data_IF_040900130269
#
_entry.id   IF_040900130269
#
_cell.length_a   1.000
_cell.length_b   1.000
_cell.length_c   1.000
_cell.angle_alpha   90.00
_cell.angle_beta   90.00
_cell.angle_gamma   90.00
#
_symmetry.space_group_name_H-M   'P 1'
#
loop_
_entity.id
_entity.type
_entity.pdbx_description
1 polymer ?
#
# COMPACT_ATOMS: atom_id res chain seq x y z
N UNK A 1 22.09 41.23 -7.62
CA UNK A 1 21.72 39.42 -7.98
C UNK A 1 19.71 38.94 -8.47
N UNK A 2 19.14 40.26 -7.93
CA UNK A 2 17.36 40.07 -8.02
C UNK A 2 17.08 39.44 -9.24
N UNK A 3 17.34 39.65 -10.29
CA UNK A 3 17.08 39.06 -11.66
C UNK A 3 17.05 37.45 -12.15
N UNK A 4 17.94 36.94 -11.40
CA UNK A 4 17.92 35.51 -11.85
C UNK A 4 16.24 34.72 -10.87
N UNK A 5 16.09 35.09 -10.34
CA UNK A 5 15.03 34.52 -9.31
C UNK A 5 13.60 34.61 -10.57
N UNK A 6 13.62 35.73 -11.03
CA UNK A 6 12.12 35.84 -12.07
C UNK A 6 11.54 34.67 -13.10
N UNK A 7 12.44 33.37 -13.26
CA UNK A 7 12.04 32.13 -14.10
C UNK A 7 10.77 31.37 -12.80
N UNK A 8 11.11 31.80 -11.39
CA UNK A 8 10.35 30.58 -10.70
C UNK A 8 9.06 31.16 -10.34
N UNK A 9 8.45 32.70 -10.66
CA UNK A 9 7.35 33.78 -10.58
C UNK A 9 6.43 33.15 -11.23
N UNK A 10 6.35 32.26 -12.38
CA UNK A 10 5.24 31.77 -13.31
C UNK A 10 5.16 29.95 -12.95
N UNK A 11 5.63 29.41 -11.68
CA UNK A 11 5.70 27.89 -11.93
C UNK A 11 4.07 27.72 -11.20
N UNK A 12 3.76 28.74 -10.21
CA UNK A 12 2.50 28.86 -9.10
C UNK A 12 0.97 29.55 -10.02
N UNK A 13 0.96 28.63 -10.94
CA UNK A 13 -0.36 29.08 -11.41
C UNK A 13 -1.29 28.34 -11.05
N UNK A 14 -2.38 29.14 -10.22
CA UNK A 14 -3.60 28.65 -9.39
C UNK A 14 -4.42 27.80 -10.65
N UNK A 15 -4.45 26.26 -10.19
CA UNK A 15 -5.55 25.48 -10.33
C UNK A 15 -6.95 25.86 -10.28
N UNK A 16 -7.24 26.20 -11.33
CA UNK A 16 -8.67 26.91 -11.51
C UNK A 16 -9.47 25.86 -10.32
N UNK A 17 -10.49 26.26 -9.81
CA UNK A 17 -11.18 24.85 -9.18
C UNK A 17 -12.15 24.32 -9.84
N UNK A 18 -11.99 24.17 -11.40
CA UNK A 18 -12.92 23.68 -12.09
C UNK A 18 -13.39 22.22 -11.30
N UNK A 19 -15.21 22.20 -11.74
CA UNK A 19 -15.18 20.95 -11.67
C UNK A 19 -14.43 19.61 -12.32
N UNK A 20 -14.66 18.31 -11.15
CA UNK A 20 -14.43 17.37 -12.17
C UNK A 20 -14.77 17.03 -13.25
N UNK A 21 -13.95 16.54 -14.08
CA UNK A 21 -14.08 16.47 -15.93
C UNK A 21 -14.77 14.94 -15.78
N UNK A 22 -16.21 14.43 -16.50
CA UNK A 22 -16.24 13.22 -15.88
C UNK A 22 -15.36 12.22 -16.41
N UNK A 23 -15.16 11.30 -16.08
CA UNK A 23 -14.24 9.97 -16.38
C UNK A 23 -14.42 9.98 -17.75
N UNK A 24 -13.20 10.25 -18.29
CA UNK A 24 -13.30 9.46 -19.85
C UNK A 24 -13.21 8.07 -20.00
N UNK A 25 -14.29 8.21 -21.23
CA UNK A 25 -14.20 6.61 -21.84
C UNK A 25 -12.91 5.60 -21.60
N UNK A 26 -12.35 5.32 -20.90
CA UNK A 26 -10.89 4.35 -20.62
C UNK A 26 -10.32 4.35 -19.38
N UNK A 27 -11.12 5.19 -18.93
CA UNK A 27 -10.48 5.42 -16.97
C UNK A 27 -10.25 3.97 -16.07
N UNK A 28 -11.35 2.61 -16.70
CA UNK A 28 -11.36 1.27 -16.67
C UNK A 28 -10.03 0.95 -16.57
N UNK A 29 -9.18 1.57 -17.78
CA UNK A 29 -8.44 0.40 -18.81
C UNK A 29 -6.80 0.74 -17.76
N UNK A 30 -6.39 1.94 -16.98
CA UNK A 30 -5.33 2.39 -16.18
C UNK A 30 -5.61 1.49 -15.32
N UNK A 31 -6.36 0.64 -14.25
CA UNK A 31 -6.20 -0.31 -13.26
C UNK A 31 -5.90 -1.41 -13.79
N UNK A 32 -6.35 -1.86 -15.62
CA UNK A 32 -5.83 -3.34 -16.08
C UNK A 32 -4.12 -3.16 -16.43
N UNK A 33 -3.58 -1.86 -16.65
CA UNK A 33 -2.32 -1.92 -17.16
C UNK A 33 -1.31 -2.51 -16.21
N UNK A 34 -1.89 -2.21 -14.74
CA UNK A 34 -1.09 -2.90 -13.87
C UNK A 34 -0.84 -3.79 -13.28
N UNK A 35 -2.25 -4.80 -13.44
CA UNK A 35 -2.43 -6.21 -12.82
C UNK A 35 -1.68 -7.25 -13.31
N UNK A 36 -0.66 -6.52 -14.24
CA UNK A 36 0.09 -8.00 -14.70
C UNK A 36 1.25 -7.81 -14.26
N UNK A 37 1.62 -7.01 -13.11
CA UNK A 37 3.08 -6.79 -12.50
C UNK A 37 3.12 -8.14 -11.88
N UNK A 38 3.62 -8.84 -11.90
CA UNK A 38 3.97 -10.50 -11.53
C UNK A 38 4.99 -9.92 -10.00
N UNK A 39 3.98 -10.88 -9.01
CA UNK A 39 4.37 -10.40 -7.67
C UNK A 39 5.59 -11.21 -7.60
N UNK A 40 6.83 -10.96 -6.74
CA UNK A 40 7.91 -11.75 -6.90
C UNK A 40 8.00 -12.76 -5.96
N UNK A 41 8.33 -13.81 -6.99
CA UNK A 41 8.38 -15.72 -6.25
C UNK A 41 7.21 -16.08 -7.36
N UNK A 42 6.75 -15.58 -7.97
CA UNK A 42 6.15 -16.47 -9.21
C UNK A 42 7.55 -17.45 -10.22
N UNK A 43 7.62 -17.97 -9.96
CA UNK A 43 8.86 -18.71 -11.20
C UNK A 43 7.84 -18.56 -12.32
N UNK A 44 8.46 -18.02 -13.50
CA UNK A 44 7.92 -17.91 -14.91
C UNK A 44 7.98 -19.03 -15.61
N UNK A 45 6.51 -19.93 -15.45
CA UNK A 45 6.28 -20.57 -16.65
C UNK A 45 6.24 -19.93 -17.76
N UNK A 46 7.64 -20.72 -18.66
CA UNK A 46 8.11 -19.69 -20.15
C UNK A 46 8.18 -18.28 -19.99
N UNK A 47 9.52 -17.99 -19.93
CA UNK A 47 9.90 -16.63 -20.04
C UNK A 47 9.58 -16.09 -21.15
N UNK A 48 8.95 -15.34 -21.84
CA UNK A 48 9.08 -14.95 -23.35
C UNK A 48 10.86 -14.49 -24.01
N UNK A 49 11.07 -15.23 -24.61
CA UNK A 49 12.53 -15.12 -25.35
C UNK A 49 12.76 -13.70 -25.88
N UNK A 50 13.87 -13.00 -24.87
CA UNK A 50 13.82 -11.60 -25.35
C UNK A 50 15.06 -11.53 -26.38
N UNK A 51 15.16 -11.97 -27.63
CA UNK A 51 15.73 -12.29 -28.93
C UNK A 51 15.20 -11.51 -30.07
N UNK A 52 15.73 -10.58 -30.50
CA UNK A 52 15.05 -10.26 -31.96
C UNK A 52 15.04 -11.86 -33.23
N UNK A 53 14.20 -12.63 -33.21
CA UNK A 53 13.78 -13.65 -34.23
C UNK A 53 14.36 -13.00 -35.54
N UNK A 54 15.71 -12.51 -35.90
CA UNK A 54 16.30 -12.52 -37.12
C UNK A 54 16.56 -14.23 -37.99
N UNK A 55 15.81 -14.71 -38.95
CA UNK A 55 15.68 -15.86 -39.43
C UNK A 55 16.98 -16.20 -39.77
N UNK A 56 17.99 -15.21 -40.27
CA UNK A 56 19.21 -15.25 -40.32
C UNK A 56 20.42 -15.99 -39.70
N UNK A 57 19.89 -15.63 -38.23
CA UNK A 57 20.46 -16.44 -37.07
C UNK A 57 19.66 -17.31 -36.56
N UNK A 58 19.66 -18.23 -36.43
CA UNK A 58 18.85 -19.12 -35.85
C UNK A 58 19.17 -19.13 -34.10
N UNK A 59 18.56 -19.73 -33.40
CA UNK A 59 18.13 -19.43 -32.10
C UNK A 59 19.75 -19.24 -31.56
N UNK A 60 20.36 -18.35 -31.09
CA UNK A 60 21.49 -18.10 -30.47
C UNK A 60 21.03 -18.25 -29.11
N UNK A 61 22.14 -19.40 -28.35
CA UNK A 61 21.92 -20.09 -27.56
C UNK A 61 22.06 -18.64 -26.65
N UNK A 62 21.22 -18.15 -25.44
CA UNK A 62 21.70 -17.10 -24.66
C UNK A 62 22.85 -17.34 -23.99
N UNK A 63 23.79 -17.15 -23.72
CA UNK A 63 24.87 -17.63 -22.52
C UNK A 63 24.04 -17.39 -21.19
N UNK A 64 24.28 -18.57 -20.71
CA UNK A 64 23.51 -18.28 -19.49
C UNK A 64 24.26 -17.61 -18.29
N UNK A 65 23.78 -16.58 -17.97
CA UNK A 65 24.30 -15.66 -17.48
C UNK A 65 24.64 -16.21 -15.99
N UNK A 66 26.14 -16.42 -15.16
CA UNK A 66 26.14 -16.87 -14.21
C UNK A 66 26.62 -15.95 -13.16
N UNK A 67 25.57 -16.01 -12.30
CA UNK A 67 25.77 -15.00 -11.32
C UNK A 67 27.04 -15.05 -10.24
N UNK A 68 27.68 -14.85 -10.21
CA UNK A 68 28.58 -15.05 -9.42
C UNK A 68 28.17 -14.74 -7.56
N UNK A 69 28.21 -15.93 -6.92
CA UNK A 69 27.92 -15.59 -5.53
C UNK A 69 28.92 -14.92 -4.79
N UNK A 70 28.83 -13.51 -4.54
CA UNK A 70 29.88 -12.85 -3.96
C UNK A 70 30.00 -13.09 -2.39
N UNK A 71 28.77 -13.75 -2.24
CA UNK A 71 28.80 -14.12 -0.18
C UNK A 71 28.27 -12.61 -0.09
N UNK A 72 29.67 -12.04 1.29
CA UNK A 72 29.47 -11.00 1.83
C UNK A 72 30.30 -9.89 1.27
N UNK A 73 31.04 -10.39 0.41
CA UNK A 73 31.70 -9.03 -0.02
C UNK A 73 30.65 -7.78 -1.00
N UNK A 74 31.22 -6.85 -0.64
CA UNK A 74 31.03 -5.34 -0.91
C UNK A 74 30.55 -5.63 -2.84
N UNK A 75 29.55 -4.75 -3.38
CA UNK A 75 29.32 -4.83 -4.74
C UNK A 75 30.76 -3.98 -5.27
N UNK A 76 31.63 -3.63 -4.63
CA UNK A 76 32.68 -2.52 -4.99
C UNK A 76 33.78 -2.43 -4.07
N UNK A 77 34.76 -2.02 -4.45
CA UNK A 77 36.10 -1.98 -3.76
C UNK A 77 36.31 -0.48 -4.07
N UNK A 78 36.87 0.40 -2.71
CA UNK A 78 36.74 1.45 -2.58
C UNK A 78 38.38 1.85 -2.48
N UNK A 79 39.41 2.33 -3.49
CA UNK A 79 40.54 2.32 -3.91
C UNK A 79 41.13 3.44 -2.39
N UNK A 80 42.01 2.97 -1.51
CA UNK A 80 42.44 3.22 -0.24
C UNK A 80 43.14 5.00 -0.48
N UNK A 81 43.60 4.54 -1.97
CA UNK A 81 44.64 5.96 -2.15
C UNK A 81 44.00 7.21 -2.69
N UNK A 82 42.82 6.99 -3.31
CA UNK A 82 41.66 8.07 -3.87
C UNK A 82 40.46 8.47 -3.42
N UNK A 83 39.98 6.85 -2.71
CA UNK A 83 39.03 6.86 -2.40
C UNK A 83 37.28 6.84 -3.45
N UNK A 84 38.42 6.70 -4.73
CA UNK A 84 37.33 6.34 -5.47
C UNK A 84 36.55 4.63 -5.34
N UNK A 85 35.37 4.65 -5.56
CA UNK A 85 34.72 3.40 -5.84
C UNK A 85 34.78 2.79 -7.42
N UNK A 86 35.11 1.51 -7.09
CA UNK A 86 35.48 0.34 -8.59
C UNK A 86 34.91 -0.68 -8.53
N UNK A 87 34.51 -1.25 -9.92
CA UNK A 87 33.80 -2.36 -9.48
C UNK A 87 34.68 -3.78 -8.52
N UNK A 88 34.02 -4.70 -8.14
CA UNK A 88 34.00 -5.29 -7.11
C UNK A 88 35.52 -6.76 -7.87
N UNK A 89 35.67 -6.73 -8.82
CA UNK A 89 36.31 -7.15 -9.63
C UNK A 89 37.93 -6.59 -10.24
N UNK A 90 37.23 -5.26 -10.27
CA UNK A 90 38.71 -4.17 -10.71
C UNK A 90 40.29 -4.68 -10.22
N UNK A 91 41.02 -4.86 -11.12
CA UNK A 91 43.00 -5.41 -10.61
C UNK A 91 43.31 -3.86 -10.17
N UNK A 92 43.10 -2.65 -10.85
CA UNK A 92 43.30 -1.58 -10.87
C UNK A 92 42.54 -0.56 -10.44
N UNK A 93 42.42 0.45 -9.67
CA UNK A 93 41.59 1.89 -10.08
C UNK A 93 41.90 2.49 -11.20
N UNK A 94 40.15 2.53 -11.55
CA UNK A 94 40.52 3.65 -12.79
C UNK A 94 40.64 5.27 -13.02
N UNK A 95 40.89 5.72 -11.36
CA UNK A 95 41.05 6.95 -10.98
C UNK A 95 42.50 7.65 -10.90
N UNK A 96 42.91 6.35 -10.41
CA UNK A 96 44.75 6.96 -9.59
C UNK A 96 45.44 5.70 -9.99
N UNK A 97 44.96 4.77 -10.88
CA UNK A 97 45.87 3.60 -11.42
C UNK A 97 46.51 2.25 -10.47
N UNK A 98 45.93 3.06 -8.76
CA UNK A 98 46.67 2.13 -7.76
C UNK A 98 46.18 0.14 -7.92
N UNK A 99 46.93 -0.73 -7.69
CA UNK A 99 46.38 -1.98 -7.17
C UNK A 99 45.63 -2.03 -6.63
N UNK A 100 44.33 -2.86 -6.62
CA UNK A 100 43.20 -3.00 -5.57
C UNK A 100 43.50 -4.48 -5.24
N UNK A 101 43.98 -5.20 -5.94
CA UNK A 101 43.88 -6.75 -5.24
C UNK A 101 45.00 -6.85 -4.28
N UNK A 102 45.72 -5.93 -3.23
CA UNK A 102 46.78 -5.94 -2.47
C UNK A 102 46.20 -6.18 -1.33
N UNK A 103 46.56 -7.09 -0.25
CA UNK A 103 46.07 -7.52 1.35
C UNK A 103 45.77 -6.09 1.77
N UNK A 104 46.82 -5.02 1.74
CA UNK A 104 45.98 -3.53 2.10
C UNK A 104 44.89 -3.63 2.16
N UNK A 105 44.97 -3.42 0.64
CA UNK A 105 43.15 -2.95 -0.17
C UNK A 105 42.04 -3.96 0.56
N UNK A 106 42.27 -5.60 0.75
CA UNK A 106 40.83 -6.20 1.10
C UNK A 106 40.74 -6.29 2.79
N UNK A 107 41.77 -5.53 3.27
CA UNK A 107 41.93 -5.27 4.80
C UNK A 107 40.66 -4.25 5.29
N UNK A 108 41.17 -3.08 3.64
CA UNK A 108 40.56 -1.89 4.02
C UNK A 108 38.72 -2.53 4.07
N UNK A 109 38.53 -2.99 2.63
CA UNK A 109 37.34 -3.18 2.23
C UNK A 109 36.20 -4.32 3.44
N UNK A 110 37.60 -5.18 4.17
CA UNK A 110 36.43 -5.45 5.30
C UNK A 110 36.36 -5.28 6.73
N UNK A 111 36.90 -3.72 6.84
CA UNK A 111 36.92 -2.61 7.55
C UNK A 111 35.35 -2.09 6.99
N UNK A 112 35.65 -1.65 6.44
CA UNK A 112 34.24 -1.10 5.52
C UNK A 112 33.05 -2.25 5.90
N UNK A 113 33.21 -2.80 5.16
CA UNK A 113 32.12 -4.05 5.69
C UNK A 113 31.47 -4.20 6.53
N UNK A 114 32.33 -4.50 7.92
CA UNK A 114 32.00 -4.46 9.23
C UNK A 114 31.53 -3.07 9.96
N UNK A 115 31.76 -2.09 9.07
CA UNK A 115 30.83 -0.81 9.28
C UNK A 115 30.01 -0.81 8.98
N UNK A 116 29.82 -1.02 7.83
CA UNK A 116 28.46 -1.00 7.31
C UNK A 116 27.21 -1.94 7.77
N UNK A 117 27.73 -3.03 8.38
CA UNK A 117 27.38 -3.59 9.09
C UNK A 117 26.45 -3.48 9.93
N UNK A 118 27.42 -3.29 11.32
CA UNK A 118 27.09 -2.02 11.86
C UNK A 118 26.10 -0.97 11.54
N UNK A 119 26.42 0.18 11.14
CA UNK A 119 25.19 1.26 10.85
C UNK A 119 24.00 0.24 10.13
N UNK A 120 23.75 -0.90 9.54
CA UNK A 120 22.85 -1.15 8.78
C UNK A 120 21.82 -2.00 9.74
N UNK A 121 22.89 -2.54 10.80
CA UNK A 121 21.65 -3.15 12.43
C UNK A 121 21.18 -1.75 13.00
N UNK A 122 21.69 -0.59 13.29
CA UNK A 122 21.34 0.41 13.62
C UNK A 122 20.00 1.23 13.28
N UNK A 123 20.21 1.28 12.07
CA UNK A 123 19.39 2.04 10.91
C UNK A 123 18.15 0.66 10.90
N UNK A 124 18.02 -0.41 10.91
CA UNK A 124 17.23 -1.49 11.15
C UNK A 124 16.24 -1.32 12.29
N UNK A 125 17.16 -0.94 13.31
CA UNK A 125 16.54 -0.57 14.76
C UNK A 125 15.78 0.26 14.81
N UNK A 126 16.43 1.33 14.59
CA UNK A 126 15.54 2.51 14.44
C UNK A 126 14.59 2.63 13.44
N UNK A 127 14.31 1.93 12.10
CA UNK A 127 13.10 1.38 11.12
C UNK A 127 12.38 1.07 11.87
N UNK A 128 12.35 0.07 12.68
CA UNK A 128 11.64 -1.33 13.47
C UNK A 128 10.78 -0.14 14.54
N UNK A 129 11.33 0.92 15.62
CA UNK A 129 11.07 1.23 16.13
C UNK A 129 9.82 2.32 15.71
N UNK A 130 10.18 3.33 14.46
CA UNK A 130 9.33 4.17 13.69
C UNK A 130 8.08 3.31 13.60
N UNK A 131 8.32 1.88 12.77
CA UNK A 131 7.18 1.28 12.10
C UNK A 131 6.33 0.87 13.48
N UNK A 132 6.81 0.35 14.61
CA UNK A 132 6.28 0.01 15.75
C UNK A 132 5.13 1.43 16.45
N UNK A 133 5.89 2.77 16.39
CA UNK A 133 5.52 4.05 16.53
C UNK A 133 3.82 4.03 15.64
N UNK A 134 4.20 3.81 14.74
CA UNK A 134 3.20 4.24 13.16
C UNK A 134 1.96 3.22 14.18
N UNK A 135 2.31 2.52 13.99
CA UNK A 135 1.40 0.82 14.18
C UNK A 135 0.40 1.10 15.29
N UNK A 136 1.04 1.52 16.42
CA UNK A 136 0.30 2.13 17.28
C UNK A 136 -0.06 3.54 17.64
N UNK A 137 -0.10 4.46 16.69
CA UNK A 137 -0.80 5.63 16.85
C UNK A 137 -1.82 5.18 15.56
N UNK A 138 -2.01 4.83 14.40
CA UNK A 138 -2.85 4.33 13.62
C UNK A 138 -3.93 3.29 14.64
N UNK A 139 -3.26 2.36 15.15
CA UNK A 139 -4.25 1.70 16.07
C UNK A 139 -4.78 2.42 17.05
N UNK A 140 -4.36 3.55 17.69
CA UNK A 140 -5.00 4.98 18.69
C UNK A 140 -6.05 5.39 17.48
N UNK A 141 -6.01 6.08 16.51
CA UNK A 141 -6.51 6.97 15.50
C UNK A 141 -8.26 6.05 15.01
N UNK A 142 -7.41 4.42 14.90
CA UNK A 142 -8.49 3.49 14.37
C UNK A 142 -9.80 3.23 15.66
N UNK A 143 -9.09 3.66 16.96
CA UNK A 143 -9.95 3.48 17.86
C UNK A 143 -10.64 4.87 18.15
N UNK A 144 -10.33 5.93 18.16
CA UNK A 144 -10.91 6.75 18.44
C UNK A 144 -11.99 6.73 17.17
N UNK A 145 -11.75 6.99 15.90
CA UNK A 145 -12.50 7.09 14.76
C UNK A 145 -14.06 6.11 15.07
N UNK A 146 -13.48 4.86 15.64
CA UNK A 146 -15.01 3.56 16.06
C UNK A 146 -15.68 4.54 17.48
N UNK A 147 -14.29 4.89 18.11
CA UNK A 147 -15.58 5.50 19.71
C UNK A 147 -15.99 6.77 18.89
N UNK A 148 -16.01 7.32 18.15
CA UNK A 148 -16.63 8.84 17.62
C UNK A 148 -18.15 8.59 17.01
N UNK A 149 -17.66 7.83 16.00
CA UNK A 149 -18.66 6.63 14.55
C UNK A 149 -19.70 6.35 15.88
N UNK A 150 -19.61 5.57 16.79
CA UNK A 150 -20.85 5.13 17.64
C UNK A 150 -20.85 6.12 18.87
N UNK A 151 -20.68 7.21 19.15
CA UNK A 151 -21.01 8.06 19.36
C UNK A 151 -22.14 9.29 18.78
N UNK A 152 -21.91 9.51 17.56
CA UNK A 152 -22.92 10.00 16.40
C UNK A 152 -24.18 9.10 16.24
N UNK A 153 -23.49 7.86 15.90
CA UNK A 153 -25.04 6.69 15.61
C UNK A 153 -25.87 6.79 16.82
N UNK A 154 -25.17 6.70 17.80
CA UNK A 154 -26.71 7.02 19.12
C UNK A 154 -27.21 8.10 19.00
N UNK A 155 -26.22 9.09 19.14
CA UNK A 155 -26.98 10.93 18.88
C UNK A 155 -28.27 10.49 17.86
N UNK A 156 -27.44 10.44 16.36
CA UNK A 156 -28.73 10.30 15.44
C UNK A 156 -29.52 8.92 15.36
N UNK A 157 -29.57 8.05 15.90
CA UNK A 157 -30.18 6.55 16.83
C UNK A 157 -31.81 7.27 17.45
N UNK A 158 -31.15 8.43 18.57
CA UNK A 158 -31.58 9.27 19.69
C UNK A 158 -33.08 9.87 19.01
N UNK A 159 -32.23 10.82 18.09
CA UNK A 159 -32.94 11.91 17.07
C UNK A 159 -33.64 11.01 16.12
N UNK A 160 -33.67 10.28 15.40
CA UNK A 160 -34.71 9.33 14.56
C UNK A 160 -35.76 8.73 15.24
N UNK A 161 -35.30 8.12 16.26
CA UNK A 161 -35.99 7.94 17.77
C UNK A 161 -37.08 8.44 18.04
N UNK A 162 -36.97 9.85 17.95
CA UNK A 162 -37.81 11.18 18.78
C UNK A 162 -38.88 11.51 17.84
N UNK A 163 -38.34 11.51 16.48
CA UNK A 163 -38.82 12.28 15.48
C UNK A 163 -39.75 11.56 14.97
N UNK A 164 -39.62 9.69 14.78
CA UNK A 164 -40.58 9.00 14.65
C UNK A 164 -41.37 8.69 15.33
N UNK A 165 -41.12 8.92 17.03
CA UNK A 165 -42.50 9.33 17.72
C UNK A 165 -43.22 10.38 17.53
N UNK A 166 -42.80 11.15 17.25
CA UNK A 166 -43.22 12.58 17.49
C UNK A 166 -43.84 12.59 15.82
N UNK A 167 -43.90 11.62 14.47
CA UNK A 167 -44.56 11.88 13.91
C UNK A 167 -45.75 10.56 13.88
N UNK A 168 -45.85 10.03 14.87
CA UNK A 168 -47.02 8.50 15.41
C UNK A 168 -46.18 7.28 14.75
N UNK A 169 -45.30 7.57 14.24
CA UNK A 169 -44.65 6.13 13.37
C UNK A 169 -43.32 5.39 14.31
N UNK A 170 -43.22 6.08 15.83
CA UNK A 170 -42.03 5.44 16.39
C UNK A 170 -42.86 4.67 17.68
N UNK A 171 -43.40 3.12 18.05
CA UNK A 171 -44.19 2.83 18.91
C UNK A 171 -45.27 1.69 18.24
N UNK A 172 -45.29 1.93 17.31
CA UNK A 172 -46.11 0.61 16.62
C UNK A 172 -45.70 -1.09 17.55
N UNK A 173 -46.56 -2.18 17.31
CA UNK A 173 -45.99 -2.65 18.51
C UNK A 173 -45.07 -3.72 17.27
N UNK A 174 -44.49 -4.34 18.10
CA UNK A 174 -43.66 -5.57 17.45
C UNK A 174 -44.87 -6.60 16.72
N UNK A 175 -43.70 -6.89 15.71
CA UNK A 175 -44.80 -8.35 14.95
C UNK A 175 -45.59 -9.05 16.05
N UNK A 176 -45.33 -9.47 17.14
CA UNK A 176 -46.06 -10.52 17.61
C UNK A 176 -46.93 -9.76 18.26
N UNK A 177 -47.58 -8.09 18.39
CA UNK A 177 -48.26 -7.57 19.11
C UNK A 177 -49.11 -6.91 17.84
N UNK A 178 -48.65 -7.01 16.69
CA UNK A 178 -49.60 -7.09 15.75
C UNK A 178 -50.48 -8.10 15.74
N UNK A 179 -50.09 -9.18 15.48
CA UNK A 179 -50.18 -10.89 15.64
C UNK A 179 -51.58 -10.74 16.59
N UNK A 180 -51.44 -10.47 18.08
CA UNK A 180 -52.13 -10.73 19.03
C UNK A 180 -53.54 -9.59 18.86
N UNK A 181 -53.33 -8.52 18.19
CA UNK A 181 -54.36 -7.57 18.02
C UNK A 181 -56.07 -8.07 16.96
N UNK A 182 -54.81 -8.57 15.52
CA UNK A 182 -55.08 -9.72 15.06
C UNK A 182 -56.11 -10.46 15.44
N UNK A 183 -55.70 -11.55 16.35
CA UNK A 183 -56.29 -12.46 16.74
C UNK A 183 -57.68 -12.52 17.89
N UNK A 184 -57.40 -11.05 18.65
CA UNK A 184 -57.92 -10.38 19.63
C UNK A 184 -59.30 -9.97 18.71
N UNK A 185 -59.27 -9.35 17.58
CA UNK A 185 -60.57 -8.71 16.44
C UNK A 185 -61.03 -9.69 16.21
N UNK A 186 -60.31 -10.96 15.60
CA UNK A 186 -60.87 -12.18 15.43
C UNK A 186 -61.71 -12.89 16.83
N UNK A 187 -61.26 -13.21 17.96
CA UNK A 187 -61.73 -13.87 18.91
C UNK A 187 -63.04 -13.29 19.19
N UNK A 188 -63.50 -11.84 18.86
CA UNK A 188 -64.40 -11.05 19.75
C UNK A 188 -65.84 -11.28 17.89
N UNK A 189 -65.15 -11.86 17.01
CA UNK A 189 -66.36 -12.40 16.09
C UNK A 189 -66.66 -13.12 15.96
N UNK A 190 -66.31 -14.73 16.67
CA UNK A 190 -66.63 -15.83 17.06
C UNK A 190 -67.14 -15.85 18.43
N UNK A 191 -67.12 -14.91 18.77
CA UNK A 191 -68.59 -15.29 19.82
C UNK A 191 -69.60 -14.27 20.13
N UNK A 192 -69.69 -13.54 18.85
CA UNK A 192 -71.44 -12.96 19.04
C UNK A 192 -72.26 -14.02 17.57
N UNK A 193 -71.67 -15.56 17.30
CA UNK A 193 -72.46 -16.06 16.59
C UNK A 193 -73.01 -17.57 16.87
N UNK A 194 -72.77 -17.92 18.28
CA UNK A 194 -72.92 -18.72 18.59
C UNK A 194 -74.05 -19.32 20.17
N UNK A 195 -75.26 -18.27 19.71
CA UNK A 195 -76.04 -18.68 20.67
C UNK A 195 -77.53 -18.02 20.19
N UNK A 196 -78.07 -18.66 19.25
CA UNK A 196 -79.24 -19.11 18.84
C UNK A 196 -80.28 -20.19 18.31
N UNK A 197 -80.81 -20.96 19.71
CA UNK A 197 -81.41 -21.74 20.04
C UNK A 197 -82.30 -22.16 18.50
N UNK A 198 -82.32 -23.87 18.54
CA UNK A 198 -82.98 -24.26 17.84
C UNK A 198 -83.65 -26.15 18.02
#
# INVERSE_FOLDING_TARGET
MASRLRRFLHLERPRDGGAAPDPAPGAADRAARFGAVQRPGAEPEDAPVTGAKLERFGAEPEPALQLLDRGDRLPFTRCRRCGMDSHALAVECPGCGAALDTPEQRAADERLRVERARQAEEEARAAAARREALARAEAGEATSRRALGEALAREVGERERRRLEAEGLGGGPGPLELGARVLRALGTYWRRGGGGRG
#
